data_IF_511808999245
#
_entry.id   IF_511808999245
#
_cell.length_a   1.000
_cell.length_b   1.000
_cell.length_c   1.000
_cell.angle_alpha   90.00
_cell.angle_beta   90.00
_cell.angle_gamma   90.00
#
_symmetry.space_group_name_H-M   'P 1'
#
loop_
_entity.id
_entity.type
_entity.pdbx_description
1 polymer ?
#
# COMPACT_ATOMS: atom_id res chain seq x y z
N UNK A 1 -27.12 -31.27 -9.52
CA UNK A 1 -28.77 -30.69 -9.78
C UNK A 1 -27.70 -29.37 -9.51
N UNK A 2 -27.95 -28.33 -10.02
CA UNK A 2 -27.26 -26.62 -9.39
C UNK A 2 -28.21 -26.14 -8.19
N UNK A 3 -27.56 -26.12 -7.32
CA UNK A 3 -28.04 -25.99 -5.68
C UNK A 3 -27.63 -23.75 -5.85
N UNK A 4 -28.70 -22.95 -5.85
CA UNK A 4 -28.61 -21.84 -5.85
C UNK A 4 -27.86 -20.89 -4.13
N UNK A 5 -27.33 -20.01 -4.10
CA UNK A 5 -27.10 -20.20 -2.44
C UNK A 5 -26.93 -18.19 -2.39
N UNK A 6 -27.63 -17.42 -2.42
CA UNK A 6 -27.57 -16.41 -2.08
C UNK A 6 -27.25 -15.46 -1.25
N UNK A 7 -26.00 -15.08 -0.64
CA UNK A 7 -25.23 -14.28 -0.29
C UNK A 7 -25.77 -12.52 0.13
N UNK A 8 -26.18 -12.13 -0.77
CA UNK A 8 -26.64 -10.35 -1.17
C UNK A 8 -27.20 -9.71 0.22
N UNK A 9 -28.06 -10.67 0.96
CA UNK A 9 -28.89 -10.29 2.20
C UNK A 9 -28.65 -10.27 3.03
N UNK A 10 -27.17 -11.06 3.61
CA UNK A 10 -26.50 -11.29 5.03
C UNK A 10 -25.55 -10.44 5.28
N UNK A 11 -25.50 -10.09 6.26
CA UNK A 11 -24.06 -9.70 7.27
C UNK A 11 -23.25 -10.05 6.48
N UNK A 12 -22.05 -9.93 6.61
CA UNK A 12 -20.35 -10.18 6.18
C UNK A 12 -20.30 -11.65 6.45
N UNK A 13 -20.10 -11.05 7.94
CA UNK A 13 -19.96 -12.21 8.96
C UNK A 13 -20.18 -13.39 9.26
N UNK A 14 -21.43 -13.37 8.84
CA UNK A 14 -22.45 -14.57 8.50
C UNK A 14 -21.76 -15.22 6.96
N UNK A 15 -21.95 -14.46 6.16
CA UNK A 15 -21.43 -15.20 4.75
C UNK A 15 -20.60 -16.45 4.85
N UNK A 16 -19.33 -16.57 5.91
CA UNK A 16 -18.89 -18.08 6.05
C UNK A 16 -19.75 -19.05 6.41
N UNK A 17 -20.37 -18.42 7.71
CA UNK A 17 -20.99 -19.88 8.31
C UNK A 17 -22.18 -20.77 7.38
N UNK A 18 -22.88 -19.36 6.45
CA UNK A 18 -23.79 -19.66 5.65
C UNK A 18 -23.36 -20.86 4.22
N UNK A 19 -21.86 -20.54 4.10
CA UNK A 19 -21.20 -21.37 2.92
C UNK A 19 -20.85 -22.48 3.62
N UNK A 20 -20.68 -22.54 5.02
CA UNK A 20 -19.77 -23.71 5.40
C UNK A 20 -21.54 -24.75 5.40
N UNK A 21 -21.98 -23.83 6.15
CA UNK A 21 -23.83 -25.13 6.54
C UNK A 21 -24.11 -25.15 4.64
N UNK A 22 -23.85 -24.97 3.64
CA UNK A 22 -24.60 -25.08 2.12
C UNK A 22 -23.93 -26.27 1.74
N UNK A 23 -22.27 -26.17 1.85
CA UNK A 23 -21.19 -27.16 1.55
C UNK A 23 -21.21 -28.70 2.70
N UNK A 24 -21.66 -28.31 3.80
CA UNK A 24 -21.64 -29.68 4.45
C UNK A 24 -22.14 -30.81 3.74
N UNK A 25 -23.16 -30.99 3.46
CA UNK A 25 -24.11 -32.16 2.73
C UNK A 25 -23.59 -32.03 1.30
N UNK A 26 -22.68 -31.69 0.79
CA UNK A 26 -22.39 -31.64 -0.51
C UNK A 26 -21.65 -33.26 -0.99
N UNK A 27 -21.94 -33.42 -2.11
CA UNK A 27 -21.33 -34.75 -2.84
C UNK A 27 -20.27 -34.56 -3.90
N UNK A 28 -19.13 -34.81 -3.91
CA UNK A 28 -18.60 -34.86 -5.18
C UNK A 28 -19.30 -34.45 -6.48
N UNK A 29 -18.77 -33.25 -7.69
CA UNK A 29 -19.65 -33.06 -8.71
C UNK A 29 -21.00 -32.40 -8.20
N UNK A 30 -20.80 -31.67 -7.11
CA UNK A 30 -22.52 -31.04 -6.88
C UNK A 30 -22.14 -29.50 -7.41
N UNK A 31 -22.73 -28.80 -7.75
CA UNK A 31 -22.24 -27.72 -8.39
C UNK A 31 -23.71 -26.42 -7.82
N UNK A 32 -22.95 -25.18 -7.10
CA UNK A 32 -23.65 -24.27 -6.55
C UNK A 32 -23.33 -22.74 -7.22
N UNK A 33 -24.47 -22.46 -7.75
CA UNK A 33 -24.51 -20.82 -8.06
C UNK A 33 -24.68 -19.77 -6.77
N UNK A 34 -23.30 -19.59 -6.48
CA UNK A 34 -23.00 -18.63 -5.24
C UNK A 34 -23.47 -16.91 -5.81
N UNK A 35 -24.14 -15.96 -5.38
CA UNK A 35 -24.63 -14.63 -5.43
C UNK A 35 -23.33 -13.49 -4.10
N UNK A 36 -22.89 -13.42 -3.93
CA UNK A 36 -22.06 -12.27 -2.93
C UNK A 36 -22.12 -10.89 -3.04
N UNK A 37 -22.18 -10.00 -2.21
CA UNK A 37 -21.12 -8.51 -2.39
C UNK A 37 -20.09 -8.36 -2.08
N UNK A 38 -19.79 -9.10 -1.50
CA UNK A 38 -17.85 -9.67 -1.35
C UNK A 38 -17.20 -10.53 -1.66
N UNK A 39 -15.72 -10.35 -1.74
CA UNK A 39 -14.64 -11.63 -2.07
C UNK A 39 -15.21 -12.77 -1.04
N UNK A 40 -15.34 -13.67 -1.57
CA UNK A 40 -15.19 -15.34 -0.73
C UNK A 40 -14.40 -16.29 -0.89
N UNK A 41 -13.85 -15.57 -1.88
CA UNK A 41 -12.47 -16.73 -2.02
C UNK A 41 -11.69 -17.75 -0.97
N UNK A 42 -11.07 -16.34 0.39
CA UNK A 42 -10.68 -16.33 1.66
C UNK A 42 -11.84 -17.70 2.05
N UNK A 43 -12.77 -17.31 2.28
CA UNK A 43 -13.42 -18.51 3.25
C UNK A 43 -14.05 -19.82 1.94
N UNK A 44 -13.42 -19.70 1.04
CA UNK A 44 -13.65 -20.88 0.09
C UNK A 44 -12.44 -21.85 0.24
N UNK A 45 -11.12 -21.28 0.08
CA UNK A 45 -9.98 -21.56 0.86
C UNK A 45 -9.91 -22.17 1.74
N UNK A 46 -10.37 -21.51 2.95
CA UNK A 46 -10.42 -21.96 4.12
C UNK A 46 -11.48 -23.44 4.43
N UNK A 47 -12.82 -23.60 3.29
CA UNK A 47 -13.34 -24.70 3.57
C UNK A 47 -12.51 -25.85 3.16
N UNK A 48 -11.87 -25.86 2.47
CA UNK A 48 -10.97 -26.63 1.45
C UNK A 48 -9.74 -27.26 2.45
N UNK A 49 -9.45 -26.35 3.07
CA UNK A 49 -8.28 -26.59 4.47
C UNK A 49 -9.14 -27.57 5.44
N UNK A 50 -10.02 -26.91 6.16
CA UNK A 50 -11.15 -27.51 7.06
C UNK A 50 -11.74 -28.52 7.05
N UNK A 51 -12.30 -29.13 5.29
CA UNK A 51 -12.98 -30.36 5.22
C UNK A 51 -12.52 -31.64 4.52
N UNK A 52 -10.85 -30.87 4.22
CA UNK A 52 -10.22 -31.69 3.20
C UNK A 52 -10.86 -32.39 2.01
N UNK A 53 -11.05 -30.71 1.09
CA UNK A 53 -12.34 -30.98 0.07
C UNK A 53 -11.75 -29.94 -1.14
N UNK A 54 -11.52 -30.31 -2.14
CA UNK A 54 -10.90 -29.33 -3.41
C UNK A 54 -12.52 -28.82 -3.78
N UNK A 55 -12.38 -27.09 -3.76
CA UNK A 55 -13.30 -26.57 -4.29
C UNK A 55 -12.82 -25.72 -5.82
N UNK A 56 -13.59 -26.23 -6.73
CA UNK A 56 -13.46 -25.26 -8.07
C UNK A 56 -14.45 -24.28 -8.24
N UNK A 57 -13.62 -23.05 -8.35
CA UNK A 57 -14.92 -22.11 -8.83
C UNK A 57 -14.45 -21.35 -10.29
N UNK A 58 -15.79 -20.37 -10.65
CA UNK A 58 -15.51 -19.96 -11.86
C UNK A 58 -16.61 -18.10 -11.65
N UNK A 59 -15.64 -16.89 -11.70
CA UNK A 59 -16.89 -16.16 -11.44
C UNK A 59 -17.27 -16.13 -13.10
N UNK A 60 -18.92 -15.67 -12.67
CA UNK A 60 -19.63 -15.49 -14.26
C UNK A 60 -19.08 -14.04 -15.40
N UNK A 61 -19.09 -13.14 -14.20
CA UNK A 61 -17.90 -12.13 -14.39
C UNK A 61 -16.96 -11.60 -13.87
N UNK A 62 -15.71 -11.58 -13.66
CA UNK A 62 -14.77 -11.51 -12.54
C UNK A 62 -14.71 -9.71 -12.04
N UNK A 63 -15.68 -9.15 -12.70
CA UNK A 63 -16.20 -7.88 -12.42
C UNK A 63 -17.57 -7.03 -12.14
N UNK A 64 -18.28 -7.76 -12.09
CA UNK A 64 -19.49 -7.60 -11.93
C UNK A 64 -19.90 -7.44 -10.39
N UNK A 65 -20.53 -6.40 -10.07
CA UNK A 65 -21.75 -6.88 -8.99
C UNK A 65 -22.97 -6.56 -9.22
N UNK A 66 -23.44 -7.76 -8.26
CA UNK A 66 -22.92 -8.78 -7.27
C UNK A 66 -22.22 -9.61 -7.89
N UNK A 67 -21.21 -10.14 -6.92
CA UNK A 67 -20.43 -11.20 -7.38
C UNK A 67 -20.71 -12.59 -7.57
N UNK A 68 -20.92 -13.07 -9.07
CA UNK A 68 -21.94 -14.09 -9.31
C UNK A 68 -20.74 -15.54 -9.53
N UNK A 69 -20.64 -16.35 -8.79
CA UNK A 69 -19.66 -17.56 -9.42
C UNK A 69 -20.23 -19.08 -8.96
N UNK A 70 -20.09 -19.87 -10.24
CA UNK A 70 -20.20 -21.09 -10.22
C UNK A 70 -19.37 -21.71 -9.20
N UNK A 71 -19.86 -22.75 -8.05
CA UNK A 71 -18.40 -23.45 -7.25
C UNK A 71 -18.93 -24.92 -7.74
N UNK A 72 -18.08 -25.76 -8.04
CA UNK A 72 -18.12 -27.10 -8.25
C UNK A 72 -17.54 -27.87 -6.66
N UNK A 73 -17.77 -28.78 -6.25
CA UNK A 73 -17.13 -29.11 -5.47
C UNK A 73 -16.62 -30.81 -6.11
N UNK A 74 -14.97 -30.67 -5.49
CA UNK A 74 -14.30 -31.74 -6.00
C UNK A 74 -13.82 -32.96 -5.06
N UNK A 75 -13.39 -33.63 -5.64
CA UNK A 75 -12.34 -35.10 -4.45
C UNK A 75 -11.78 -34.54 -3.57
N UNK A 76 -11.07 -35.04 -2.34
CA UNK A 76 -10.32 -34.59 -1.35
C UNK A 76 -9.65 -34.23 -1.80
N UNK A 77 -8.89 -33.37 -1.26
CA UNK A 77 -7.36 -32.65 -1.68
C UNK A 77 -6.40 -33.47 -2.05
N UNK A 78 -5.76 -33.16 -3.00
CA UNK A 78 -4.91 -33.78 -3.55
C UNK A 78 -3.07 -34.42 -2.55
N UNK A 79 -3.32 -32.58 -1.94
CA UNK A 79 -2.32 -32.70 -0.91
C UNK A 79 -2.80 -32.05 0.62
N UNK A 80 -1.99 -31.48 0.73
CA UNK A 80 -2.29 -30.69 2.49
C UNK A 80 -2.82 -29.44 2.27
N UNK A 81 -2.90 -28.99 0.83
CA UNK A 81 -3.09 -27.53 0.85
C UNK A 81 -4.29 -27.67 0.17
N UNK A 82 -5.20 -26.14 0.66
CA UNK A 82 -6.11 -26.08 -0.25
C UNK A 82 -5.73 -25.09 -1.55
N UNK A 83 -6.82 -25.14 -2.92
CA UNK A 83 -5.57 -24.24 -3.69
C UNK A 83 -6.87 -23.00 -4.36
N UNK A 84 -6.11 -21.98 -4.31
CA UNK A 84 -7.07 -20.94 -5.21
C UNK A 84 -5.86 -20.22 -6.51
N UNK A 85 -6.92 -20.13 -7.56
CA UNK A 85 -7.02 -20.15 -8.88
C UNK A 85 -7.12 -18.42 -8.86
N UNK A 86 -6.33 -17.58 -9.22
CA UNK A 86 -6.27 -15.88 -9.31
C UNK A 86 -5.93 -15.88 -10.64
N UNK A 87 -6.04 -16.08 -11.89
CA UNK A 87 -5.36 -15.94 -13.06
C UNK A 87 -6.89 -14.95 -13.81
N UNK A 88 -7.84 -15.11 -13.19
CA UNK A 88 -9.10 -14.67 -13.86
C UNK A 88 -9.58 -13.33 -12.72
N UNK A 89 -8.66 -13.59 -11.27
CA UNK A 89 -9.13 -11.94 -10.57
C UNK A 89 -8.28 -10.86 -11.01
N UNK A 90 -8.58 -10.00 -10.91
CA UNK A 90 -8.14 -8.42 -11.09
C UNK A 90 -7.07 -8.39 -10.04
N UNK A 91 -5.88 -7.75 -10.77
CA UNK A 91 -4.79 -7.60 -9.35
C UNK A 91 -5.15 -7.05 -8.04
N UNK A 92 -5.71 -6.26 -7.83
CA UNK A 92 -5.67 -5.54 -6.22
C UNK A 92 -6.83 -6.21 -6.01
N UNK A 93 -8.05 -7.32 -6.40
CA UNK A 93 -8.66 -8.45 -5.25
C UNK A 93 -7.56 -9.21 -5.19
N UNK A 94 -6.55 -9.87 -6.40
CA UNK A 94 -6.01 -11.21 -5.98
C UNK A 94 -4.91 -10.54 -4.78
N UNK A 95 -4.56 -9.90 -4.64
CA UNK A 95 -3.58 -9.02 -3.47
C UNK A 95 -4.40 -9.52 -2.44
N UNK A 96 -5.55 -8.44 -2.25
CA UNK A 96 -6.14 -8.58 -0.82
C UNK A 96 -6.82 -9.88 -0.54
N UNK A 97 -7.26 -10.81 -1.27
CA UNK A 97 -7.78 -12.41 -1.06
C UNK A 97 -6.91 -13.07 -0.55
N UNK A 98 -5.26 -12.90 -0.94
CA UNK A 98 -4.16 -13.61 -0.79
C UNK A 98 -3.84 -13.08 0.40
N UNK A 99 -3.73 -12.05 1.23
CA UNK A 99 -3.34 -11.76 2.21
C UNK A 99 -4.07 -12.12 3.39
N UNK A 100 -5.39 -12.09 3.27
CA UNK A 100 -6.61 -12.19 3.93
C UNK A 100 -6.86 -13.77 4.30
N UNK A 101 -6.26 -14.96 2.77
CA UNK A 101 -6.06 -16.13 2.96
C UNK A 101 -4.99 -16.41 4.50
N UNK A 102 -3.81 -15.74 4.23
CA UNK A 102 -2.60 -15.79 4.53
C UNK A 102 -2.53 -15.54 6.53
N UNK A 103 -3.25 -14.14 6.65
CA UNK A 103 -4.21 -14.01 7.77
C UNK A 103 -4.65 -15.30 8.75
N UNK A 104 -5.47 -15.90 8.04
CA UNK A 104 -6.41 -16.87 8.36
C UNK A 104 -5.70 -18.27 8.92
N UNK A 105 -4.32 -18.57 8.32
CA UNK A 105 -3.51 -19.88 8.39
C UNK A 105 -2.99 -20.20 9.76
N UNK A 106 -3.33 -20.94 10.59
CA UNK A 106 -2.44 -21.45 11.57
C UNK A 106 -1.03 -21.87 11.24
N UNK A 107 -0.49 -22.60 12.44
CA UNK A 107 1.13 -22.66 12.15
C UNK A 107 1.35 -24.06 11.16
N UNK A 108 1.54 -24.33 10.05
CA UNK A 108 1.73 -25.48 9.22
C UNK A 108 0.77 -25.77 8.09
N UNK A 109 -0.22 -24.74 8.34
CA UNK A 109 -1.11 -24.64 7.56
C UNK A 109 -0.82 -24.06 6.12
N UNK A 110 -1.23 -24.03 4.74
CA UNK A 110 -1.00 -23.76 3.93
C UNK A 110 -2.02 -23.82 2.40
N UNK A 111 -1.64 -22.66 1.22
CA UNK A 111 -2.76 -22.69 0.04
C UNK A 111 -1.77 -22.96 -1.13
N UNK A 112 -2.50 -23.60 -2.00
CA UNK A 112 -1.39 -23.46 -3.28
C UNK A 112 -2.04 -22.04 -4.28
N UNK A 113 -1.47 -21.43 -4.59
CA UNK A 113 -1.52 -20.19 -5.39
C UNK A 113 -1.33 -20.76 -6.78
N UNK A 114 -2.31 -21.03 -7.74
CA UNK A 114 -2.59 -20.91 -9.39
C UNK A 114 -2.24 -19.56 -10.06
N UNK A 115 -1.20 -19.16 -10.56
CA UNK A 115 -0.82 -17.87 -11.26
C UNK A 115 -0.47 -17.44 -12.71
N UNK A 116 -0.80 -16.98 -13.89
CA UNK A 116 -0.43 -16.42 -15.09
C UNK A 116 0.72 -16.51 -15.23
N UNK A 117 1.24 -15.98 -14.03
CA UNK A 117 2.95 -15.11 -14.46
C UNK A 117 3.62 -15.80 -13.17
N UNK A 118 4.80 -15.63 -12.88
CA UNK A 118 5.69 -15.51 -11.76
C UNK A 118 5.12 -14.56 -10.52
N UNK A 119 4.73 -15.35 -9.42
CA UNK A 119 3.95 -14.71 -8.34
C UNK A 119 5.36 -14.29 -7.31
N UNK A 120 6.87 -14.28 -7.53
CA UNK A 120 7.90 -13.93 -7.07
C UNK A 120 7.46 -12.55 -6.37
N UNK A 121 7.09 -11.25 -6.79
CA UNK A 121 6.53 -10.31 -6.14
C UNK A 121 5.74 -10.28 -4.80
N UNK A 122 4.58 -11.33 -5.01
CA UNK A 122 3.62 -11.23 -3.44
C UNK A 122 4.82 -12.46 -3.00
N UNK A 123 5.90 -13.28 -3.15
CA UNK A 123 6.62 -14.17 -2.22
C UNK A 123 7.68 -13.06 -1.00
N UNK A 124 8.41 -11.54 -2.04
CA UNK A 124 8.56 -10.68 -1.33
C UNK A 124 7.82 -9.91 -0.19
N UNK A 125 6.67 -9.80 -0.67
CA UNK A 125 5.59 -9.21 -0.41
C UNK A 125 4.90 -9.91 1.38
N UNK A 126 4.93 -11.06 1.49
CA UNK A 126 4.59 -11.40 2.42
C UNK A 126 5.60 -11.70 3.55
N UNK A 127 6.94 -12.12 3.10
CA UNK A 127 7.88 -11.98 3.68
C UNK A 127 8.51 -10.89 4.22
N UNK A 128 7.91 -9.37 3.62
CA UNK A 128 7.80 -8.50 4.37
C UNK A 128 6.91 -8.17 5.59
N UNK A 129 6.03 -8.64 5.11
CA UNK A 129 5.20 -8.65 6.39
C UNK A 129 4.80 -9.64 7.68
N UNK A 130 5.14 -10.81 7.72
CA UNK A 130 5.09 -11.86 8.54
C UNK A 130 6.69 -12.54 8.40
N UNK A 131 7.44 -11.87 8.04
CA UNK A 131 8.92 -12.46 8.05
C UNK A 131 9.27 -13.62 7.68
N UNK A 132 10.44 -14.18 8.42
CA UNK A 132 10.80 -15.58 8.22
C UNK A 132 9.71 -16.69 8.39
N UNK A 133 8.37 -16.51 8.50
CA UNK A 133 7.46 -17.96 8.96
C UNK A 133 6.38 -18.08 7.44
N UNK A 134 7.51 -17.23 6.18
CA UNK A 134 6.61 -17.44 5.34
C UNK A 134 7.51 -18.97 4.58
N UNK A 135 6.97 -19.99 4.62
CA UNK A 135 7.42 -21.07 3.65
C UNK A 135 6.95 -21.02 2.00
N UNK A 136 7.63 -21.33 1.09
CA UNK A 136 7.36 -20.42 -0.75
C UNK A 136 8.19 -21.70 -0.82
N UNK A 137 7.14 -22.38 -2.13
CA UNK A 137 7.53 -23.93 -2.52
C UNK A 137 6.86 -23.79 -4.16
N UNK A 138 7.62 -23.56 -5.08
CA UNK A 138 7.82 -23.73 -6.68
C UNK A 138 6.90 -25.02 -6.68
N UNK A 139 5.82 -25.70 -6.85
CA UNK A 139 5.09 -27.07 -7.18
C UNK A 139 4.90 -26.99 -8.95
N UNK A 140 4.91 -26.05 -9.83
CA UNK A 140 5.11 -26.18 -11.24
C UNK A 140 5.39 -24.81 -11.44
N UNK A 141 6.48 -24.61 -12.66
CA UNK A 141 6.67 -23.34 -13.25
C UNK A 141 6.98 -23.84 -14.79
N UNK A 142 6.48 -22.90 -15.68
CA UNK A 142 6.51 -23.03 -16.86
C UNK A 142 5.22 -22.95 -17.91
N UNK A 143 4.70 -22.74 -18.51
CA UNK A 143 3.83 -22.94 -19.68
C UNK A 143 2.47 -22.00 -19.49
N UNK A 144 2.49 -20.57 -18.86
CA UNK A 144 1.69 -19.72 -18.68
C UNK A 144 0.87 -20.34 -17.35
N UNK A 145 1.23 -21.27 -16.50
CA UNK A 145 0.58 -21.31 -15.29
C UNK A 145 1.71 -21.89 -14.02
N UNK A 146 1.62 -21.19 -13.16
CA UNK A 146 2.70 -21.07 -11.65
C UNK A 146 1.95 -21.85 -10.81
N UNK A 147 2.19 -22.54 -10.21
CA UNK A 147 1.47 -23.46 -8.90
C UNK A 147 2.83 -22.77 -7.89
N UNK A 148 1.99 -22.48 -6.82
CA UNK A 148 3.42 -22.15 -5.60
C UNK A 148 2.66 -22.58 -4.15
N UNK A 149 3.23 -23.38 -3.91
CA UNK A 149 2.71 -23.79 -2.11
C UNK A 149 3.00 -22.49 -1.08
N UNK A 150 2.19 -22.02 -0.26
CA UNK A 150 2.66 -20.71 0.42
C UNK A 150 2.35 -21.23 1.66
N UNK A 151 3.26 -21.21 2.32
CA UNK A 151 2.57 -22.14 3.86
C UNK A 151 3.38 -20.82 4.90
N UNK A 152 2.61 -21.04 6.20
CA UNK A 152 2.71 -20.28 7.56
C UNK A 152 3.53 -21.58 8.47
N UNK A 153 4.56 -21.37 8.37
CA UNK A 153 5.68 -22.22 8.87
C UNK A 153 5.87 -22.32 10.42
N UNK A 154 5.50 -21.27 11.33
CA UNK A 154 5.32 -20.68 12.38
C UNK A 154 4.23 -20.20 12.32
N UNK A 155 3.81 -19.98 14.19
CA UNK A 155 3.16 -19.26 14.56
C UNK A 155 4.10 -17.96 14.64
N UNK A 156 3.62 -16.93 14.24
CA UNK A 156 4.24 -15.58 14.33
C UNK A 156 4.39 -15.10 15.85
N UNK A 157 5.98 -15.27 15.63
CA UNK A 157 6.51 -14.91 16.99
C UNK A 157 5.83 -13.09 17.51
N UNK A 158 5.22 -12.83 17.24
CA UNK A 158 4.71 -11.64 17.86
C UNK A 158 4.32 -11.89 19.34
N UNK A 159 5.28 -12.03 20.49
CA UNK A 159 4.92 -12.36 21.62
C UNK A 159 4.36 -11.08 21.96
N UNK A 160 3.51 -10.55 22.63
CA UNK A 160 3.00 -9.10 22.92
C UNK A 160 1.79 -8.46 22.87
N UNK A 161 0.57 -8.86 24.01
CA UNK A 161 -0.63 -8.07 22.81
C UNK A 161 -0.21 -6.68 22.95
N UNK A 162 -0.76 -6.07 21.99
CA UNK A 162 -0.84 -4.98 21.15
C UNK A 162 0.18 -4.61 20.23
N UNK A 163 0.87 -5.38 19.23
CA UNK A 163 1.87 -5.45 18.22
C UNK A 163 1.80 -6.61 17.22
N UNK A 164 0.59 -5.73 16.39
CA UNK A 164 0.14 -6.74 14.94
C UNK A 164 1.07 -6.53 14.36
N UNK A 165 1.87 -6.19 13.97
CA UNK A 165 3.21 -6.63 12.75
C UNK A 165 4.57 -5.83 13.02
N UNK A 166 5.87 -6.15 12.26
CA UNK A 166 6.71 -6.11 12.39
C UNK A 166 7.41 -5.78 11.11
N UNK A 167 8.02 -4.91 10.84
CA UNK A 167 8.76 -4.23 9.25
C UNK A 167 10.06 -3.93 9.37
N UNK A 168 11.12 -4.39 9.24
CA UNK A 168 12.64 -4.04 8.38
C UNK A 168 12.43 -3.50 7.04
N UNK A 169 11.99 -2.21 7.28
CA UNK A 169 12.08 -0.80 6.29
C UNK A 169 13.48 -0.90 5.44
N UNK A 170 14.49 -1.81 6.03
CA UNK A 170 16.25 -1.83 5.25
C UNK A 170 15.69 -3.05 4.38
N UNK A 171 15.40 -3.60 4.61
CA UNK A 171 14.88 -4.16 3.64
C UNK A 171 13.98 -4.17 2.25
N UNK A 172 13.32 -3.05 2.27
CA UNK A 172 12.73 -2.40 1.26
C UNK A 172 13.48 -1.62 0.38
N UNK A 173 13.47 -1.27 -0.89
CA UNK A 173 13.79 -0.39 -2.03
C UNK A 173 13.33 0.72 -1.73
N UNK A 174 14.59 1.83 -1.79
CA UNK A 174 14.02 2.77 -0.89
C UNK A 174 12.87 3.65 -1.66
N UNK A 175 12.70 3.49 -2.70
CA UNK A 175 11.08 3.93 -3.63
C UNK A 175 9.71 3.27 -3.44
N UNK A 176 10.02 2.06 -2.63
CA UNK A 176 8.79 1.43 -2.07
C UNK A 176 8.40 1.52 -0.70
N UNK A 177 9.26 2.04 -0.06
CA UNK A 177 9.40 2.45 1.52
C UNK A 177 7.83 2.79 1.55
N UNK A 178 7.65 3.99 1.71
CA UNK A 178 6.32 4.74 2.28
C UNK A 178 5.00 4.46 1.36
N UNK A 179 5.63 4.28 0.22
CA UNK A 179 3.89 3.47 -0.36
C UNK A 179 3.63 2.09 0.60
N UNK A 180 4.56 1.10 0.73
CA UNK A 180 4.37 -0.35 1.11
C UNK A 180 3.84 0.09 2.99
N UNK A 181 4.52 1.08 3.40
CA UNK A 181 4.24 1.35 4.79
C UNK A 181 2.77 2.39 4.85
N UNK A 182 2.85 3.07 3.85
CA UNK A 182 0.97 3.71 4.34
C UNK A 182 0.02 2.24 3.92
N UNK A 183 -0.02 1.08 2.52
CA UNK A 183 -0.87 0.56 2.45
C UNK A 183 -1.06 -0.20 3.81
N UNK A 184 0.06 -0.83 4.25
CA UNK A 184 0.20 -1.20 5.65
C UNK A 184 -0.64 -1.24 6.61
N UNK A 185 -0.15 0.56 7.00
CA UNK A 185 -1.21 0.89 8.28
C UNK A 185 -2.83 0.90 8.05
N UNK A 186 -3.07 1.18 6.54
CA UNK A 186 -4.43 0.95 6.20
C UNK A 186 -5.52 0.01 5.80
N UNK A 187 -4.65 -1.36 5.80
CA UNK A 187 -4.83 -2.41 6.31
C UNK A 187 -4.83 -2.75 8.33
N UNK A 188 -4.33 -2.38 9.15
CA UNK A 188 -4.52 -2.31 10.49
C UNK A 188 -5.60 -2.44 10.76
N UNK A 189 -6.24 -3.13 11.97
CA UNK A 189 -7.76 -2.90 12.07
C UNK A 189 -7.52 -1.58 13.34
N UNK A 190 -8.49 -1.05 13.84
CA UNK A 190 -8.18 0.45 14.35
C UNK A 190 -8.10 -0.57 16.19
N UNK A 191 -7.26 0.51 16.54
CA UNK A 191 -6.32 -0.11 17.75
C UNK A 191 -5.12 -0.81 17.35
N UNK A 192 -4.46 -1.02 16.31
CA UNK A 192 -3.50 -2.41 16.22
C UNK A 192 -2.57 -1.05 16.00
N UNK A 193 -1.40 -1.69 16.28
CA UNK A 193 -0.39 -1.44 16.46
C UNK A 193 0.93 -1.79 15.39
N UNK A 194 1.54 -1.33 14.68
CA UNK A 194 2.76 -1.19 13.73
C UNK A 194 4.06 -1.41 14.14
N UNK A 195 5.13 -2.17 14.26
CA UNK A 195 6.51 -1.65 14.10
C UNK A 195 7.36 -1.39 12.75
N UNK A 196 7.95 -0.47 12.82
CA UNK A 196 8.93 -0.34 11.72
C UNK A 196 10.42 -0.29 12.26
N UNK A 197 11.34 -0.83 11.65
CA UNK A 197 12.74 -0.64 12.00
C UNK A 197 13.34 -0.29 10.38
N UNK A 198 14.13 1.15 10.80
CA UNK A 198 14.24 1.90 9.84
C UNK A 198 15.51 2.18 10.36
N UNK A 199 16.30 2.85 9.31
CA UNK A 199 18.14 3.08 9.14
C UNK A 199 18.09 4.47 10.11
N UNK A 200 17.31 5.50 10.27
CA UNK A 200 17.49 6.36 11.08
C UNK A 200 16.01 6.52 11.29
N UNK A 201 15.49 7.70 12.37
CA UNK A 201 14.44 8.04 12.48
C UNK A 201 13.80 8.30 11.08
N UNK A 202 12.72 7.28 10.65
CA UNK A 202 11.78 8.49 9.89
C UNK A 202 11.45 9.93 9.85
N UNK A 203 11.77 10.80 10.25
CA UNK A 203 11.23 11.76 9.82
C UNK A 203 10.17 11.82 8.52
N UNK A 204 10.27 12.30 7.45
CA UNK A 204 9.74 12.32 6.22
C UNK A 204 8.13 11.45 6.01
N UNK A 205 8.46 10.24 6.49
CA UNK A 205 7.32 9.28 6.74
C UNK A 205 6.63 10.01 7.99
N UNK A 206 6.69 10.15 9.37
CA UNK A 206 6.30 11.09 10.24
C UNK A 206 5.46 12.00 9.85
N UNK A 207 5.77 12.92 8.75
CA UNK A 207 5.20 13.97 8.06
C UNK A 207 3.99 13.38 7.22
N UNK A 208 4.02 12.69 5.99
CA UNK A 208 3.68 11.99 5.68
C UNK A 208 2.34 11.27 6.11
N UNK A 209 2.39 10.45 7.51
CA UNK A 209 1.47 10.19 7.55
C UNK A 209 0.21 11.45 8.58
N UNK A 210 1.26 11.92 9.39
CA UNK A 210 0.18 13.68 9.95
C UNK A 210 -0.77 14.12 8.55
N UNK A 211 -0.07 14.56 7.08
CA UNK A 211 -0.94 14.78 6.50
C UNK A 211 -1.88 14.12 6.04
N UNK A 212 -1.77 12.69 5.85
CA UNK A 212 -2.49 11.63 5.21
C UNK A 212 -3.41 11.09 6.19
N UNK A 213 -3.09 11.33 7.52
CA UNK A 213 -3.73 10.36 8.53
C UNK A 213 -4.79 11.28 9.97
N UNK A 214 -3.55 12.45 9.75
CA UNK A 214 -4.42 13.50 10.84
C UNK A 214 -3.77 13.04 12.32
N UNK A 215 -4.46 13.14 13.38
CA UNK A 215 -4.25 12.72 14.83
C UNK A 215 -4.89 11.30 14.53
N UNK A 216 -5.29 10.70 13.94
CA UNK A 216 -6.30 9.13 13.84
C UNK A 216 -5.06 8.22 13.91
N UNK A 217 -3.70 8.28 15.07
CA UNK A 217 -2.60 7.50 15.15
C UNK A 217 -1.84 8.15 16.06
N UNK A 218 -0.89 7.34 16.77
CA UNK A 218 0.33 7.14 17.45
C UNK A 218 1.35 7.10 16.76
N UNK A 219 2.55 8.12 17.14
CA UNK A 219 3.58 7.81 16.65
C UNK A 219 4.94 8.07 18.27
N UNK A 220 5.23 6.22 18.19
CA UNK A 220 6.00 6.49 19.50
C UNK A 220 7.51 5.84 18.71
N UNK A 221 8.58 6.42 19.08
CA UNK A 221 10.30 6.05 19.16
C UNK A 221 10.65 5.54 20.27
N UNK A 222 10.31 3.24 19.47
CA UNK A 222 10.93 2.66 20.69
C UNK A 222 12.29 2.41 21.20
N UNK A 223 12.71 2.59 20.29
CA UNK A 223 14.16 2.61 20.28
C UNK A 223 14.90 3.26 19.48
N UNK A 224 16.57 3.63 19.42
CA UNK A 224 17.17 4.52 18.49
C UNK A 224 18.50 4.01 18.75
N UNK A 225 19.26 3.38 18.03
CA UNK A 225 20.62 3.02 17.88
C UNK A 225 21.09 3.53 16.64
N UNK A 226 22.79 3.47 16.50
CA UNK A 226 23.22 4.13 15.13
C UNK A 226 22.56 2.64 13.83
N UNK A 227 22.05 3.07 13.05
CA UNK A 227 21.72 2.34 11.95
C UNK A 227 20.33 1.74 11.90
N UNK A 228 19.64 1.98 13.40
CA UNK A 228 18.94 0.83 13.88
C UNK A 228 17.45 2.55 14.27
N UNK A 229 16.40 2.27 13.92
CA UNK A 229 15.43 2.96 14.50
C UNK A 229 14.09 2.21 14.71
N UNK A 230 13.80 1.87 16.30
CA UNK A 230 12.08 1.43 16.05
C UNK A 230 11.38 2.17 16.74
N UNK A 231 10.23 2.01 15.47
CA UNK A 231 8.97 2.82 15.63
C UNK A 231 7.50 1.62 15.54
N UNK A 232 6.65 2.67 16.66
CA UNK A 232 5.55 2.23 16.72
C UNK A 232 4.60 2.98 16.16
N UNK A 233 3.98 2.67 15.53
CA UNK A 233 2.68 3.30 14.52
C UNK A 233 1.54 2.80 15.09
N UNK A 234 0.72 3.32 15.97
CA UNK A 234 -0.21 2.64 16.25
C UNK A 234 -1.36 3.33 15.95
N UNK A 235 -3.10 3.16 15.17
CA UNK A 235 -4.25 3.64 14.66
C UNK A 235 -5.13 3.17 15.59
N UNK A 236 -5.68 4.72 16.05
CA UNK A 236 -6.59 5.01 16.50
C UNK A 236 -7.99 5.03 16.34
N UNK A 237 -8.81 4.07 17.37
CA UNK A 237 -9.91 4.03 17.27
C UNK A 237 -10.82 5.34 17.56
N UNK A 238 -12.14 5.49 16.77
CA UNK A 238 -12.71 6.59 17.41
C UNK A 238 -13.80 6.23 18.62
N UNK A 239 -13.26 4.91 18.99
CA UNK A 239 -14.11 5.34 20.69
C UNK A 239 -12.94 5.70 21.58
N UNK A 240 -11.64 5.96 21.57
CA UNK A 240 -11.04 6.78 22.32
C UNK A 240 -10.77 8.25 22.57
N UNK A 241 -11.70 8.76 22.48
CA UNK A 241 -11.84 10.06 22.97
C UNK A 241 -11.85 10.52 24.49
N UNK A 242 -10.19 11.09 24.71
CA UNK A 242 -10.40 12.27 25.92
C UNK A 242 -8.81 12.44 25.79
N UNK A 243 -8.38 13.92 26.40
CA UNK A 243 -7.76 14.72 26.53
C UNK A 243 -6.32 14.44 26.30
N UNK A 244 -5.51 15.26 25.69
CA UNK A 244 -4.39 16.52 26.35
C UNK A 244 -4.46 17.56 24.93
N UNK A 245 -4.96 18.17 25.57
CA UNK A 245 -4.94 19.66 24.96
C UNK A 245 -3.13 20.42 25.17
N UNK A 246 -3.00 21.19 23.88
CA UNK A 246 -1.54 21.49 24.35
C UNK A 246 -1.94 22.72 23.03
N UNK A 247 -2.59 24.02 23.13
CA UNK A 247 -2.40 24.99 22.11
C UNK A 247 -1.35 25.31 21.90
N UNK A 248 -0.62 25.25 21.11
CA UNK A 248 0.48 26.62 21.08
C UNK A 248 0.24 27.41 19.62
N UNK A 249 -0.48 28.30 19.21
CA UNK A 249 -0.32 29.12 17.76
C UNK A 249 0.89 29.18 17.82
N UNK A 250 1.67 29.41 17.05
CA UNK A 250 2.66 30.48 16.31
C UNK A 250 2.31 30.49 14.97
N UNK A 251 1.78 31.75 14.61
CA UNK A 251 1.71 31.93 12.99
C UNK A 251 2.92 32.73 12.42
N UNK A 252 3.37 32.76 11.64
CA UNK A 252 4.56 33.27 10.97
C UNK A 252 4.25 32.65 9.55
N UNK A 253 3.56 33.07 9.21
CA UNK A 253 3.25 32.81 7.50
C UNK A 253 4.07 34.80 6.98
N UNK A 254 5.64 34.26 6.26
CA UNK A 254 5.65 35.71 5.51
C UNK A 254 6.01 34.90 4.09
N UNK A 255 5.19 35.85 3.49
CA UNK A 255 5.31 35.44 1.86
C UNK A 255 7.09 35.97 1.55
N UNK A 256 7.16 34.86 0.51
CA UNK A 256 8.80 35.01 0.06
C UNK A 256 8.03 35.50 -1.71
N UNK A 257 8.56 36.61 -2.32
CA UNK A 257 8.04 37.04 -3.86
C UNK A 257 8.53 35.97 -4.78
N UNK A 258 7.15 36.28 -5.96
CA UNK A 258 7.23 35.40 -6.92
C UNK A 258 8.69 36.02 -7.77
N UNK A 259 9.41 35.03 -8.07
CA UNK A 259 9.63 35.22 -9.77
C UNK A 259 8.62 34.14 -10.70
N UNK A 260 8.35 35.18 -11.89
CA UNK A 260 7.64 34.91 -12.73
C UNK A 260 8.07 34.21 -13.65
N UNK A 261 7.82 32.98 -14.03
CA UNK A 261 8.26 31.68 -14.80
C UNK A 261 7.16 32.48 -16.13
N UNK A 262 8.30 31.99 -17.24
CA UNK A 262 7.51 32.33 -18.27
C UNK A 262 6.79 30.90 -18.85
N UNK A 263 5.67 30.72 -19.00
CA UNK A 263 4.69 29.22 -19.70
C UNK A 263 4.88 28.93 -20.56
N UNK A 264 5.65 28.10 -20.98
CA UNK A 264 5.98 27.86 -22.55
C UNK A 264 4.84 27.09 -23.03
N UNK A 265 4.09 26.22 -22.38
CA UNK A 265 2.89 25.29 -22.86
C UNK A 265 2.48 24.53 -21.97
N UNK A 266 1.33 23.72 -22.56
CA UNK A 266 0.15 23.27 -21.27
C UNK A 266 0.63 21.42 -21.81
N UNK A 267 0.21 20.46 -21.07
CA UNK A 267 0.70 19.63 -20.99
C UNK A 267 -0.08 18.57 -20.15
N UNK A 268 -1.18 18.00 -20.95
CA UNK A 268 -2.15 17.10 -20.91
C UNK A 268 -1.69 16.01 -20.97
N UNK A 269 -2.10 15.46 -19.77
CA UNK A 269 -1.24 13.86 -19.17
C UNK A 269 -2.56 12.55 -19.35
N UNK A 270 -3.66 12.94 -18.86
CA UNK A 270 -4.58 12.34 -18.61
C UNK A 270 -5.10 11.49 -19.38
N UNK A 271 -5.11 11.75 -20.34
CA UNK A 271 -5.58 9.74 -21.45
C UNK A 271 -4.24 9.11 -21.89
N UNK A 272 -2.82 9.64 -21.42
CA UNK A 272 -2.15 8.91 -21.89
C UNK A 272 -2.31 7.18 -21.06
N UNK A 273 -1.21 5.99 -21.14
CA UNK A 273 -0.73 5.41 -20.31
C UNK A 273 0.25 5.71 -19.08
N UNK A 274 0.02 5.38 -17.74
CA UNK A 274 0.78 5.69 -16.46
C UNK A 274 2.48 5.50 -16.81
N UNK A 275 2.95 4.40 -17.40
CA UNK A 275 4.16 4.50 -18.13
C UNK A 275 4.65 5.67 -18.93
N UNK A 276 3.63 6.16 -20.09
CA UNK A 276 4.03 7.10 -21.00
C UNK A 276 3.86 8.36 -20.28
N UNK A 277 3.06 8.32 -19.39
CA UNK A 277 3.10 9.87 -19.05
C UNK A 277 4.07 10.07 -17.82
N UNK A 278 4.73 9.42 -17.12
CA UNK A 278 6.01 9.97 -16.40
C UNK A 278 7.36 10.47 -17.52
N UNK A 279 7.73 9.36 -18.52
CA UNK A 279 8.38 9.83 -20.16
C UNK A 279 8.65 11.42 -20.28
N UNK A 280 7.08 11.39 -21.14
CA UNK A 280 6.52 12.66 -21.61
C UNK A 280 6.85 14.17 -20.77
N UNK A 281 6.53 13.83 -19.13
CA UNK A 281 6.59 14.95 -17.87
C UNK A 281 8.16 15.29 -18.29
N UNK A 282 8.95 13.91 -17.48
CA UNK A 282 10.16 14.41 -17.46
C UNK A 282 11.28 14.96 -19.03
N UNK A 283 10.65 14.44 -19.82
CA UNK A 283 10.85 14.91 -21.32
C UNK A 283 11.19 16.54 -21.60
N UNK A 284 9.79 16.91 -21.52
CA UNK A 284 9.20 18.30 -21.06
C UNK A 284 9.92 19.11 -20.54
N UNK A 285 10.24 18.78 -19.26
CA UNK A 285 11.18 19.72 -18.01
C UNK A 285 12.25 19.93 -18.48
N UNK A 286 13.30 18.68 -19.07
CA UNK A 286 14.37 18.22 -19.49
C UNK A 286 14.97 19.17 -20.84
N UNK A 287 13.86 19.78 -21.83
CA UNK A 287 13.99 20.78 -22.95
C UNK A 287 13.75 22.27 -22.29
N UNK A 288 13.19 22.49 -20.94
CA UNK A 288 13.10 23.67 -20.61
C UNK A 288 14.78 24.39 -20.79
N UNK A 289 14.66 25.65 -20.85
CA UNK A 289 16.00 26.44 -20.54
C UNK A 289 15.37 27.40 -19.17
N UNK A 290 16.16 28.06 -18.60
CA UNK A 290 16.04 28.69 -16.80
C UNK A 290 15.23 29.94 -17.35
N UNK A 291 14.18 30.33 -16.60
CA UNK A 291 12.91 31.06 -17.00
C UNK A 291 11.87 30.30 -17.50
N UNK A 292 11.72 29.45 -17.76
CA UNK A 292 10.70 28.25 -18.32
C UNK A 292 9.86 27.50 -17.64
N UNK A 293 8.56 27.51 -18.12
CA UNK A 293 7.92 26.31 -17.28
C UNK A 293 6.43 26.17 -18.10
N UNK A 294 6.07 24.72 -17.77
CA UNK A 294 4.82 23.98 -18.50
C UNK A 294 3.75 23.97 -17.71
N UNK A 295 2.55 24.11 -17.51
CA UNK A 295 1.37 23.56 -16.76
C UNK A 295 0.70 22.25 -17.46
N UNK A 296 1.02 21.05 -16.24
CA UNK A 296 0.86 20.08 -16.29
C UNK A 296 -0.80 20.05 -15.71
N UNK A 297 -1.27 18.58 -16.96
CA UNK A 297 -2.87 18.36 -16.40
C UNK A 297 -2.74 17.17 -15.79
N UNK A 298 -3.44 17.30 -14.92
CA UNK A 298 -3.34 15.26 -14.11
C UNK A 298 -5.05 15.09 -13.86
N UNK A 299 -4.80 13.88 -13.70
CA UNK A 299 -6.64 13.10 -13.50
C UNK A 299 -6.58 12.60 -11.95
N UNK A 300 -5.54 13.21 -11.09
CA UNK A 300 -5.23 12.78 -9.71
C UNK A 300 -3.98 13.87 -9.24
N UNK A 301 -4.03 14.07 -8.40
CA UNK A 301 -2.58 14.64 -7.37
C UNK A 301 -1.53 14.41 -7.35
N UNK A 302 -0.33 14.84 -8.34
CA UNK A 302 0.97 14.74 -8.80
C UNK A 302 2.03 14.98 -7.85
N UNK A 303 1.00 14.62 -6.65
CA UNK A 303 2.23 14.92 -5.39
C UNK A 303 3.58 13.77 -5.61
N UNK A 304 3.36 12.40 -6.04
CA UNK A 304 4.79 11.94 -6.30
C UNK A 304 5.82 12.12 -7.40
N UNK A 305 5.31 12.76 -8.21
CA UNK A 305 5.94 13.31 -9.16
C UNK A 305 6.42 14.91 -8.36
N UNK A 306 6.04 15.59 -7.83
CA UNK A 306 6.70 16.51 -6.93
C UNK A 306 7.64 16.11 -6.33
N UNK A 307 8.18 15.06 -5.47
CA UNK A 307 8.56 14.48 -4.80
C UNK A 307 9.93 13.91 -5.36
N UNK A 308 9.56 13.30 -6.83
CA UNK A 308 10.54 12.90 -7.39
C UNK A 308 11.20 14.08 -8.56
N UNK A 309 10.92 15.47 -8.86
CA UNK A 309 11.36 16.48 -9.38
C UNK A 309 12.56 16.72 -8.40
N UNK A 310 11.94 17.16 -7.19
CA UNK A 310 12.45 17.60 -5.79
C UNK A 310 13.73 17.31 -5.70
N UNK A 311 13.84 15.69 -6.01
CA UNK A 311 15.45 14.83 -5.45
C UNK A 311 16.16 14.56 -7.09
N UNK A 312 15.78 15.16 -8.13
CA UNK A 312 16.43 14.83 -9.26
C UNK A 312 16.86 16.08 -10.31
N UNK A 313 15.59 17.45 -10.03
CA UNK A 313 15.88 18.52 -11.17
C UNK A 313 16.65 19.79 -10.51
N UNK A 314 17.41 19.46 -9.02
CA UNK A 314 18.10 20.68 -8.80
C UNK A 314 17.65 22.01 -8.29
N UNK A 315 18.67 22.67 -7.83
CA UNK A 315 18.15 23.96 -7.17
C UNK A 315 17.26 24.65 -8.04
N UNK A 316 17.24 24.93 -9.66
CA UNK A 316 16.56 25.31 -10.27
C UNK A 316 14.87 24.94 -10.15
N UNK A 317 14.63 24.12 -10.36
CA UNK A 317 13.26 23.36 -10.14
C UNK A 317 12.58 24.28 -9.72
N UNK A 318 11.53 24.61 -9.94
CA UNK A 318 10.09 25.28 -9.44
C UNK A 318 8.65 24.75 -10.02
N UNK A 319 7.98 24.40 -8.92
CA UNK A 319 6.92 23.86 -8.30
C UNK A 319 5.28 24.79 -8.21
N UNK A 320 4.35 24.88 -8.51
CA UNK A 320 3.07 25.84 -7.99
C UNK A 320 1.81 25.05 -8.59
N UNK A 321 1.10 24.77 -7.64
CA UNK A 321 0.11 24.33 -7.52
C UNK A 321 -0.97 25.26 -8.71
N UNK A 322 -1.54 25.56 -9.53
CA UNK A 322 -2.45 26.38 -10.29
C UNK A 322 -3.83 26.14 -10.01
N UNK A 323 -4.24 24.87 -9.57
CA UNK A 323 -5.75 23.94 -9.87
C UNK A 323 -5.40 22.52 -8.62
N UNK A 324 -6.39 22.63 -7.89
CA UNK A 324 -6.43 21.43 -7.13
C UNK A 324 -8.02 21.18 -6.85
N UNK A 325 -8.81 20.40 -7.79
CA UNK A 325 -9.49 19.92 -8.07
C UNK A 325 -9.93 18.34 -7.84
N UNK A 326 -10.58 17.58 -7.56
CA UNK A 326 -10.87 16.08 -7.92
C UNK A 326 -11.24 15.87 -9.43
N UNK A 327 -10.68 15.51 -10.04
CA UNK A 327 -10.62 14.92 -11.95
C UNK A 327 -9.63 15.56 -12.43
N UNK A 328 -9.09 16.69 -12.07
CA UNK A 328 -8.13 17.78 -12.50
C UNK A 328 -7.47 18.84 -11.78
N UNK A 329 -5.99 18.42 -11.35
CA UNK A 329 -4.92 18.78 -11.04
C UNK A 329 -4.50 20.15 -12.17
N UNK A 330 -3.93 21.29 -11.93
CA UNK A 330 -3.00 21.85 -12.69
C UNK A 330 -1.92 22.21 -12.04
N UNK A 331 -0.89 22.54 -12.87
CA UNK A 331 0.71 22.22 -11.98
C UNK A 331 1.58 22.76 -12.64
N UNK A 332 2.40 24.57 -12.24
CA UNK A 332 2.95 24.51 -13.06
C UNK A 332 4.35 23.93 -12.87
N UNK A 333 5.27 23.52 -13.78
CA UNK A 333 6.66 22.67 -13.69
C UNK A 333 7.69 23.50 -14.15
N UNK A 334 9.00 24.48 -13.58
CA UNK A 334 10.03 25.19 -14.30
C UNK A 334 10.95 25.12 -13.97
N UNK A 335 11.66 25.72 -14.67
CA UNK A 335 12.76 26.10 -14.07
C UNK A 335 13.20 27.65 -13.75
N UNK A 336 13.96 28.02 -12.32
CA UNK A 336 14.44 29.35 -12.11
C UNK A 336 15.28 29.82 -13.32
N UNK A 337 15.50 30.94 -13.45
CA UNK A 337 17.13 31.56 -14.25
C UNK A 337 18.06 31.89 -12.63
N UNK A 338 19.65 31.35 -13.63
CA UNK A 338 20.57 31.17 -12.83
C UNK A 338 20.80 32.19 -11.94
N UNK A 339 20.68 33.39 -12.13
CA UNK A 339 20.85 34.58 -11.63
C UNK A 339 19.93 34.59 -10.28
N UNK A 340 18.97 33.90 -9.85
CA UNK A 340 18.20 34.13 -8.41
C UNK A 340 19.19 33.11 -7.08
N UNK A 341 20.10 31.96 -8.09
CA UNK A 341 20.15 30.75 -7.06
C UNK A 341 21.85 31.55 -6.32
N UNK A 342 22.52 32.14 -6.75
CA UNK A 342 23.16 32.85 -5.90
C UNK A 342 23.24 33.40 -4.67
N UNK A 343 22.15 34.40 -4.80
CA UNK A 343 21.68 35.01 -3.42
C UNK A 343 21.16 34.62 -2.18
N UNK A 344 20.62 33.36 -2.24
CA UNK A 344 20.49 32.81 -0.87
C UNK A 344 21.39 31.79 -0.16
N UNK A 345 22.56 31.30 -1.13
CA UNK A 345 23.94 31.31 -0.53
C UNK A 345 24.68 32.41 0.90
N UNK A 346 24.61 33.10 0.27
CA UNK A 346 25.27 34.38 1.04
C UNK A 346 24.75 34.31 2.83
N UNK A 347 23.20 34.07 2.62
CA UNK A 347 23.14 34.88 4.00
C UNK A 347 23.65 33.72 5.27
N UNK A 348 23.78 32.92 5.12
CA UNK A 348 24.34 31.36 5.88
C UNK A 348 25.74 31.48 6.56
N UNK A 349 26.43 32.96 6.06
CA UNK A 349 27.41 32.20 6.80
C UNK A 349 28.22 33.45 7.59
N UNK A 350 27.01 34.71 8.54
CA UNK A 350 27.67 35.60 9.17
C UNK A 350 27.29 35.03 10.18
N UNK A 351 27.12 34.05 11.41
CA UNK A 351 26.41 34.51 12.04
C UNK A 351 27.44 32.91 13.34
N UNK A 352 28.22 33.14 13.57
CA UNK A 352 29.40 32.73 14.46
C UNK A 352 30.33 33.43 14.64
N UNK A 353 30.41 34.09 15.43
CA UNK A 353 31.75 34.96 16.57
C UNK A 353 31.29 36.09 17.24
N UNK A 354 31.25 36.17 18.51
CA UNK A 354 32.13 36.94 19.57
C UNK A 354 31.47 36.20 20.94
N UNK A 355 32.55 35.85 22.02
CA UNK A 355 32.43 35.79 22.92
C UNK A 355 32.37 36.30 23.99
N UNK A 356 31.97 35.63 25.65
CA UNK A 356 31.91 35.65 26.46
C UNK A 356 33.14 37.43 26.94
N UNK A 357 32.79 38.22 27.91
CA UNK A 357 33.34 38.48 28.83
C UNK A 357 32.73 39.62 30.16
N UNK A 358 31.86 39.15 31.18
CA UNK A 358 31.71 39.84 32.13
C UNK A 358 33.40 40.05 32.75
N UNK A 359 33.62 41.35 33.68
CA UNK A 359 33.06 41.58 35.15
C UNK A 359 32.99 43.12 35.26
N UNK A 360 32.33 43.37 36.34
CA UNK A 360 31.63 43.90 37.64
C UNK A 360 30.62 45.10 37.42
#
# INVERSE_FOLDING_TARGET
MTTELNLRGQPNDEYRTRLFETLTDAETGDVFAIVAKEDIDPYLVRYQIEHDRALEWEYEHPDAEPRELRLTVGEPLEGEFGTIDVRDLKPQRRHEALLEIFDTLEAGEGFVLVNDHDPKPLYHELRSMYGDVVGWEYASEGDGEWRVEIEKTAASEADGEDVVTRYDVRKIPKQERHPTIHHRYGMLPDGGTMELIAPHEPRPLRQEFRQQYGDTFDWEIVDQEPGRCRVHITKRSDADGDASSGIETDANDAAVDGESLETTAELDVRDLPPAQRHERIFDAYAELAGGEGFVLVNDHDPKPLYHQFEAEAGPEFRWEYRKREPGEFRVLIGKADASGAELEASNHSSREETGSEAPF
#
